data_IF_155877043331
#
_entry.id   IF_155877043331
#
_cell.length_a   1.000
_cell.length_b   1.000
_cell.length_c   1.000
_cell.angle_alpha   90.00
_cell.angle_beta   90.00
_cell.angle_gamma   90.00
#
_symmetry.space_group_name_H-M   'P 1'
#
loop_
_entity.id
_entity.type
_entity.pdbx_description
1 polymer ?
#
# COMPACT_ATOMS: atom_id res chain seq x y z
N UNK A 1 -29.44 -38.30 -55.79
CA UNK A 1 -30.55 -38.28 -55.09
C UNK A 1 -29.23 -37.64 -53.53
N UNK A 2 -29.55 -36.81 -52.99
CA UNK A 2 -29.52 -36.45 -51.41
C UNK A 2 -29.43 -36.22 -50.15
N UNK A 3 -29.04 -37.00 -49.53
CA UNK A 3 -29.55 -36.88 -47.38
C UNK A 3 -29.37 -38.34 -47.15
N UNK A 4 -28.52 -37.77 -45.80
CA UNK A 4 -27.80 -36.91 -44.71
C UNK A 4 -27.29 -37.75 -43.73
N UNK A 5 -26.11 -36.97 -43.03
CA UNK A 5 -25.91 -37.29 -41.26
C UNK A 5 -24.85 -36.29 -40.78
N UNK A 6 -26.15 -35.88 -39.76
CA UNK A 6 -25.55 -34.94 -38.67
C UNK A 6 -24.71 -36.04 -37.56
N UNK A 7 -23.50 -35.71 -36.94
CA UNK A 7 -23.21 -36.24 -36.08
C UNK A 7 -22.66 -34.75 -35.15
N UNK A 8 -23.46 -34.63 -34.06
CA UNK A 8 -23.44 -33.88 -33.09
C UNK A 8 -22.20 -34.08 -32.17
N UNK A 9 -21.15 -33.55 -31.84
CA UNK A 9 -20.36 -33.19 -31.61
C UNK A 9 -20.01 -32.28 -29.54
N UNK A 10 -20.14 -33.48 -29.17
CA UNK A 10 -20.86 -32.41 -27.58
C UNK A 10 -19.41 -32.00 -26.91
N UNK A 11 -19.71 -31.08 -26.40
CA UNK A 11 -18.52 -29.93 -25.75
C UNK A 11 -18.55 -30.03 -24.31
N UNK A 12 -17.95 -31.21 -23.71
CA UNK A 12 -17.79 -30.93 -21.98
C UNK A 12 -16.82 -29.46 -21.54
N UNK A 13 -17.02 -28.86 -21.17
CA UNK A 13 -16.36 -27.65 -20.64
C UNK A 13 -16.49 -28.32 -18.76
N UNK A 14 -14.96 -28.61 -18.56
CA UNK A 14 -15.31 -29.22 -17.29
C UNK A 14 -15.11 -28.03 -16.74
N UNK A 15 -15.67 -27.07 -16.07
CA UNK A 15 -16.08 -25.93 -15.21
C UNK A 15 -14.83 -25.97 -14.05
N UNK A 16 -13.81 -25.70 -13.81
CA UNK A 16 -13.29 -25.75 -12.75
C UNK A 16 -13.37 -24.53 -11.97
N UNK A 17 -13.76 -24.48 -10.99
CA UNK A 17 -13.75 -23.45 -10.18
C UNK A 17 -12.78 -23.19 -9.96
N UNK A 18 -12.22 -21.46 -9.94
CA UNK A 18 -10.94 -21.46 -9.39
C UNK A 18 -11.05 -21.39 -7.87
N UNK A 19 -10.20 -21.99 -6.83
CA UNK A 19 -9.60 -22.27 -5.88
C UNK A 19 -9.22 -20.27 -5.50
N UNK A 20 -10.13 -19.56 -5.14
CA UNK A 20 -9.45 -18.04 -4.59
C UNK A 20 -8.98 -18.37 -3.34
N UNK A 21 -7.65 -18.58 -3.35
CA UNK A 21 -6.86 -18.73 -2.50
C UNK A 21 -6.99 -17.50 -1.92
N UNK A 22 -7.58 -17.60 -0.06
CA UNK A 22 -7.50 -15.84 0.40
C UNK A 22 -6.54 -15.67 0.92
N UNK A 23 -5.59 -14.63 0.37
CA UNK A 23 -4.12 -14.15 0.25
C UNK A 23 -4.26 -14.32 2.21
N UNK A 24 -3.32 -14.70 2.50
CA UNK A 24 -3.15 -14.40 3.89
C UNK A 24 -2.99 -12.76 4.29
N UNK A 25 -2.36 -11.96 4.87
CA UNK A 25 -2.21 -10.90 4.91
C UNK A 25 -1.17 -10.74 5.25
N UNK A 26 -0.21 -10.14 4.36
CA UNK A 26 1.31 -9.69 4.14
C UNK A 26 1.76 -9.04 5.31
N UNK A 27 2.66 -9.21 6.48
CA UNK A 27 2.99 -8.15 7.04
C UNK A 27 4.03 -7.19 6.08
N UNK A 28 4.06 -5.56 6.58
CA UNK A 28 4.59 -5.09 5.56
C UNK A 28 6.31 -5.37 5.23
N UNK A 29 6.77 -5.49 4.68
CA UNK A 29 8.18 -5.62 4.70
C UNK A 29 8.87 -4.27 4.37
N UNK A 30 8.67 -3.75 5.73
CA UNK A 30 9.48 -2.72 6.32
C UNK A 30 9.93 -2.51 6.59
N UNK A 31 11.90 -2.09 6.50
CA UNK A 31 12.70 -2.03 7.56
C UNK A 31 12.59 -1.22 8.78
N UNK A 32 13.16 -2.09 10.15
CA UNK A 32 13.24 -1.30 11.37
C UNK A 32 14.07 0.03 11.04
N UNK A 33 12.91 0.94 11.91
CA UNK A 33 13.48 2.40 11.66
C UNK A 33 13.12 3.19 10.66
N UNK A 34 12.14 2.55 9.82
CA UNK A 34 11.55 3.11 8.61
C UNK A 34 10.46 3.05 8.34
N UNK A 35 9.82 4.33 7.88
CA UNK A 35 8.68 4.31 7.23
C UNK A 35 8.51 4.42 6.00
N UNK A 36 7.80 3.50 5.25
CA UNK A 36 7.65 3.17 4.07
C UNK A 36 6.10 3.07 3.47
N UNK A 37 5.79 3.51 2.15
CA UNK A 37 5.08 3.46 1.59
C UNK A 37 4.77 2.61 0.16
N UNK A 38 3.81 2.17 -0.10
CA UNK A 38 3.95 1.26 -1.14
C UNK A 38 2.95 2.09 -2.36
N UNK A 39 2.97 1.94 -3.64
CA UNK A 39 2.31 2.43 -4.62
C UNK A 39 0.75 1.50 -4.61
N UNK A 40 0.61 0.37 -3.90
CA UNK A 40 -0.60 -0.64 -3.97
C UNK A 40 -0.93 -0.80 -2.67
N UNK A 41 -2.60 -1.02 -2.74
CA UNK A 41 -3.03 -1.83 -1.35
C UNK A 41 -2.39 -3.05 -1.04
N UNK A 42 -2.39 -3.33 0.10
CA UNK A 42 -1.57 -4.62 0.90
C UNK A 42 0.06 -4.21 0.61
N UNK A 43 0.57 -3.49 0.90
CA UNK A 43 2.09 -3.37 0.73
C UNK A 43 2.46 -3.99 -0.82
N UNK A 44 2.02 -3.80 -1.40
CA UNK A 44 1.75 -3.88 -2.98
C UNK A 44 2.44 -3.02 -3.70
N UNK A 45 3.71 -3.40 -4.69
CA UNK A 45 4.12 -2.53 -5.82
C UNK A 45 5.50 -2.14 -5.53
N UNK A 46 5.88 -0.87 -6.38
CA UNK A 46 6.87 0.11 -5.63
C UNK A 46 6.70 0.18 -4.42
N UNK A 47 7.93 0.12 -3.22
CA UNK A 47 7.89 0.98 -2.36
C UNK A 47 9.25 2.22 -2.17
N UNK A 48 8.40 3.45 -1.23
CA UNK A 48 9.56 4.05 -1.14
C UNK A 48 9.30 4.03 0.61
N UNK A 49 10.79 3.96 1.03
CA UNK A 49 11.41 3.97 2.68
C UNK A 49 12.10 4.64 3.06
N UNK A 50 11.91 5.73 4.25
CA UNK A 50 12.56 6.76 4.84
C UNK A 50 12.94 6.32 6.13
N UNK A 51 14.05 7.07 6.59
CA UNK A 51 14.91 6.46 8.13
C UNK A 51 14.21 7.83 8.57
N UNK A 52 13.94 9.12 8.33
CA UNK A 52 14.28 10.69 8.85
C UNK A 52 12.87 11.22 7.79
N UNK A 53 13.02 12.45 8.08
CA UNK A 53 12.07 13.42 7.43
C UNK A 53 12.06 13.03 6.04
N UNK A 54 11.00 13.45 4.98
CA UNK A 54 11.32 13.60 3.60
C UNK A 54 10.06 15.02 3.18
N UNK A 55 10.47 16.04 2.82
CA UNK A 55 10.15 17.14 2.06
C UNK A 55 9.40 16.91 0.95
N UNK A 56 9.94 16.01 0.08
CA UNK A 56 9.73 15.79 -1.39
C UNK A 56 9.43 14.46 -1.87
N UNK A 57 8.82 13.66 -1.97
CA UNK A 57 8.57 12.61 -2.50
C UNK A 57 8.86 12.37 -3.63
N UNK A 58 9.23 11.39 -4.41
CA UNK A 58 9.72 10.70 -5.86
C UNK A 58 7.91 10.87 -6.50
N UNK A 59 8.41 11.44 -7.32
CA UNK A 59 6.98 11.66 -7.93
C UNK A 59 6.41 9.95 -9.12
N UNK A 60 7.36 9.00 -8.26
CA UNK A 60 6.41 7.58 -8.82
C UNK A 60 6.07 7.12 -7.29
N UNK A 61 6.41 7.52 -6.41
CA UNK A 61 5.24 7.33 -4.64
C UNK A 61 4.24 8.81 -4.59
N UNK A 62 4.70 10.07 -4.71
CA UNK A 62 3.45 10.98 -4.98
C UNK A 62 2.40 11.35 -5.33
N UNK A 63 1.47 11.38 -4.40
CA UNK A 63 0.19 10.78 -5.41
C UNK A 63 -0.54 9.62 -5.86
N UNK A 64 0.20 8.55 -5.47
CA UNK A 64 0.28 7.26 -5.69
C UNK A 64 -0.22 6.05 -4.84
N UNK A 65 0.57 6.83 -3.31
CA UNK A 65 0.39 5.98 -2.33
C UNK A 65 -0.74 5.34 -1.72
N UNK A 66 -0.85 3.93 -1.66
CA UNK A 66 -1.75 3.29 -1.09
C UNK A 66 -2.04 2.32 0.15
N UNK A 67 -0.61 1.87 0.75
CA UNK A 67 -0.85 1.51 1.77
C UNK A 67 0.44 2.03 2.61
N UNK A 68 1.06 2.03 3.88
CA UNK A 68 1.65 2.24 4.46
C UNK A 68 1.94 1.68 5.98
N UNK A 69 3.63 1.82 6.41
CA UNK A 69 3.83 0.80 7.70
C UNK A 69 4.81 2.02 8.35
N UNK A 70 4.73 1.78 9.61
CA UNK A 70 5.59 2.62 10.38
C UNK A 70 6.50 1.57 11.49
N UNK A 71 7.19 1.23 11.12
CA UNK A 71 8.91 0.10 11.89
C UNK A 71 9.30 1.26 12.29
N UNK A 72 9.32 2.57 12.65
CA UNK A 72 10.34 3.41 13.72
C UNK A 72 10.74 2.51 15.13
N UNK A 73 11.75 3.33 15.16
CA UNK A 73 12.47 2.89 16.75
C UNK A 73 11.93 3.76 18.01
N UNK A 74 11.44 3.18 19.18
CA UNK A 74 10.91 3.68 19.97
C UNK A 74 11.62 3.89 21.06
N UNK A 75 11.78 5.26 21.64
CA UNK A 75 12.26 5.63 22.64
C UNK A 75 12.44 6.90 23.61
N UNK A 76 12.64 6.80 24.68
CA UNK A 76 12.64 8.36 25.08
C UNK A 76 12.99 9.67 24.12
N UNK A 77 12.28 10.54 24.18
CA UNK A 77 12.54 11.76 23.54
C UNK A 77 12.61 11.39 21.61
N UNK A 78 12.63 10.44 21.02
CA UNK A 78 12.87 10.13 19.95
C UNK A 78 11.26 10.00 19.51
N UNK A 79 10.92 11.18 18.20
CA UNK A 79 9.94 11.01 16.98
C UNK A 79 9.37 9.70 16.57
N UNK A 80 8.39 9.40 17.13
CA UNK A 80 7.99 7.87 16.47
C UNK A 80 6.57 7.44 15.89
N UNK A 81 6.00 8.58 15.68
CA UNK A 81 4.72 9.17 14.81
C UNK A 81 5.54 9.27 13.45
N UNK A 82 4.71 9.37 12.47
CA UNK A 82 4.57 9.61 11.22
C UNK A 82 3.60 10.01 10.61
N UNK A 83 3.46 11.34 10.16
CA UNK A 83 2.51 12.97 9.97
C UNK A 83 3.08 12.43 8.24
N UNK A 84 1.91 12.06 7.42
CA UNK A 84 1.81 12.41 6.24
C UNK A 84 0.91 13.40 5.53
N UNK A 85 1.43 14.06 4.54
CA UNK A 85 1.06 15.20 4.47
C UNK A 85 0.66 15.44 2.48
N UNK A 86 0.09 15.90 2.22
CA UNK A 86 -0.83 16.26 0.68
C UNK A 86 0.04 17.49 0.29
N UNK A 87 1.19 18.02 0.43
CA UNK A 87 1.94 18.73 -0.25
C UNK A 87 3.56 18.66 0.02
N UNK A 88 4.28 18.92 -0.87
CA UNK A 88 5.58 19.15 -0.53
C UNK A 88 5.85 20.21 0.69
N UNK A 89 7.59 19.59 1.70
CA UNK A 89 7.23 20.65 2.92
C UNK A 89 6.75 20.76 3.63
N UNK A 90 6.18 19.31 3.83
CA UNK A 90 5.50 19.02 4.79
C UNK A 90 3.90 20.13 5.55
N UNK A 91 3.28 20.44 4.05
CA UNK A 91 2.50 21.04 3.85
C UNK A 91 1.00 20.80 3.53
N UNK A 92 -0.02 21.49 3.83
CA UNK A 92 -1.56 21.50 3.48
C UNK A 92 -2.50 20.19 4.09
N UNK A 93 -2.92 19.57 3.80
CA UNK A 93 -3.43 18.35 4.86
C UNK A 93 -2.72 17.30 5.82
N UNK A 94 -2.75 17.10 6.59
CA UNK A 94 -2.56 15.66 6.81
C UNK A 94 -3.46 14.45 6.90
N UNK A 95 -2.75 13.74 5.86
CA UNK A 95 -3.49 12.84 4.95
C UNK A 95 -3.60 11.40 5.85
N UNK A 96 -2.71 11.55 6.80
CA UNK A 96 -2.28 10.06 7.46
C UNK A 96 -1.57 10.15 8.50
N UNK A 97 -1.96 10.02 10.25
CA UNK A 97 -0.82 9.55 10.40
C UNK A 97 -0.79 8.48 11.38
N UNK A 98 0.65 7.69 11.29
CA UNK A 98 1.04 6.41 11.98
C UNK A 98 1.37 6.21 13.23
N UNK A 99 0.81 5.92 14.15
CA UNK A 99 1.56 5.33 15.73
C UNK A 99 3.09 4.47 15.11
N UNK A 100 3.93 4.21 16.03
CA UNK A 100 5.06 3.19 15.84
C UNK A 100 4.39 1.50 15.86
N UNK A 101 4.98 0.94 15.07
CA UNK A 101 4.58 -0.60 14.49
C UNK A 101 3.28 -0.59 14.14
N UNK A 102 2.54 0.82 13.34
CA UNK A 102 1.11 0.54 12.50
C UNK A 102 1.41 0.32 11.36
N UNK A 103 0.75 -0.51 10.56
CA UNK A 103 0.38 -0.87 9.05
C UNK A 103 -0.77 -0.37 8.60
N UNK A 104 -1.32 0.26 7.44
CA UNK A 104 -2.22 0.39 7.34
C UNK A 104 -2.34 -0.04 5.95
N UNK A 105 -3.14 -1.21 5.46
CA UNK A 105 -3.40 -1.57 3.88
C UNK A 105 -3.62 -0.81 3.40
N UNK A 106 -4.65 0.09 3.62
CA UNK A 106 -5.38 0.87 2.75
C UNK A 106 -6.46 1.79 3.73
N UNK A 107 -6.64 3.50 3.69
CA UNK A 107 -7.15 4.40 3.79
C UNK A 107 -7.54 5.04 2.90
N UNK A 108 -9.11 5.21 2.51
CA UNK A 108 -10.01 6.22 1.52
C UNK A 108 -9.30 7.66 1.34
N UNK A 109 -9.33 8.17 2.57
CA UNK A 109 -9.11 9.71 2.96
C UNK A 109 -7.55 9.89 2.39
N UNK A 110 -6.60 8.96 3.05
CA UNK A 110 -4.88 9.20 2.34
C UNK A 110 -4.79 8.46 1.18
N UNK A 111 -5.17 7.78 0.49
CA UNK A 111 -5.10 6.76 -0.54
C UNK A 111 -4.60 8.10 -1.82
N UNK A 112 -3.43 7.76 -2.60
CA UNK A 112 -2.83 8.80 -3.53
C UNK A 112 -2.66 10.31 -3.49
N UNK A 113 -2.13 10.65 -2.43
CA UNK A 113 -2.39 11.88 -1.69
C UNK A 113 -1.21 12.23 -1.21
N UNK A 114 -0.26 11.16 -0.63
CA UNK A 114 1.24 11.99 0.29
C UNK A 114 2.07 12.38 -0.76
N UNK A 115 3.01 13.17 -0.35
CA UNK A 115 3.60 14.04 -1.32
C UNK A 115 5.24 14.39 0.13
N UNK A 116 4.28 14.44 1.36
CA UNK A 116 5.62 14.82 2.27
C UNK A 116 5.70 13.98 3.16
N UNK A 117 6.33 13.94 4.05
CA UNK A 117 6.31 13.33 5.80
C UNK A 117 7.40 13.61 7.01
N UNK A 118 6.79 13.90 8.40
CA UNK A 118 7.79 13.97 9.23
C UNK A 118 7.78 12.71 10.44
N UNK A 119 8.44 12.84 11.10
CA UNK A 119 8.20 11.76 12.47
C UNK A 119 8.31 13.05 13.45
N UNK A 120 7.18 12.39 14.37
CA UNK A 120 6.62 13.55 15.33
C UNK A 120 6.57 12.36 16.60
N UNK A 121 6.23 13.61 17.56
CA UNK A 121 6.02 12.94 19.25
C UNK A 121 5.15 12.70 19.00
N UNK A 122 3.67 12.59 18.24
CA UNK A 122 2.27 12.51 18.09
C UNK A 122 1.52 12.76 16.61
N UNK A 123 0.41 12.23 16.92
CA UNK A 123 -0.96 12.27 16.11
C UNK A 123 -1.36 13.47 16.88
#
# INVERSE_FOLDING_TARGET
MKKPALLAATLLLAAGSPLTTAATASAADCPSGHFCAWENVDFQGQRANWSGDDGWWEGYIADTDSSWANHGIVGPGIPSFVQVFESAGQRGDMTICLAPGQEVNWNGVANDRGDSHRWAMSC
#
